data_IF_620536049881
#
_entry.id   IF_620536049881
#
_cell.length_a   1.000
_cell.length_b   1.000
_cell.length_c   1.000
_cell.angle_alpha   90.00
_cell.angle_beta   90.00
_cell.angle_gamma   90.00
#
_symmetry.space_group_name_H-M   'P 1'
#
loop_
_entity.id
_entity.type
_entity.pdbx_description
1 polymer ?
#
# COMPACT_ATOMS: atom_id res chain seq x y z
N UNK A 1 7.74 -20.33 -4.53
CA UNK A 1 7.20 -19.11 -3.84
C UNK A 1 6.30 -18.24 -4.52
N UNK A 2 5.01 -18.48 -4.20
CA UNK A 2 4.43 -17.38 -5.38
C UNK A 2 5.13 -15.99 -4.19
N UNK A 3 5.56 -15.17 -5.25
CA UNK A 3 5.52 -13.59 -4.81
C UNK A 3 4.51 -12.81 -4.67
N UNK A 4 4.45 -12.73 -3.44
CA UNK A 4 3.47 -12.16 -2.61
C UNK A 4 3.57 -10.42 -2.97
N UNK A 5 2.59 -9.88 -3.64
CA UNK A 5 2.34 -8.44 -3.81
C UNK A 5 1.49 -7.72 -3.31
N UNK A 6 1.03 -6.91 -3.44
CA UNK A 6 0.13 -5.89 -3.08
C UNK A 6 -0.29 -4.57 -3.62
N UNK A 7 -0.93 -3.69 -4.09
CA UNK A 7 -1.37 -2.76 -4.91
C UNK A 7 -1.69 -1.85 -4.14
N UNK A 8 -1.26 -0.14 -4.40
CA UNK A 8 -1.46 0.89 -3.71
C UNK A 8 -1.57 2.02 -4.40
N UNK A 9 -2.49 2.41 -4.35
CA UNK A 9 -2.86 3.82 -5.07
C UNK A 9 -1.94 5.36 -4.71
N UNK A 10 -1.34 5.39 -6.00
CA UNK A 10 -0.24 7.01 -5.62
C UNK A 10 -1.14 7.75 -6.55
N UNK A 11 -1.34 9.26 -5.94
CA UNK A 11 -1.66 9.92 -6.69
C UNK A 11 -0.38 10.50 -7.41
N UNK A 12 -0.97 11.43 -8.52
CA UNK A 12 0.33 11.88 -10.00
C UNK A 12 1.44 12.58 -8.89
N UNK A 13 0.67 13.42 -7.79
CA UNK A 13 2.02 14.32 -6.89
C UNK A 13 3.19 13.62 -6.54
N UNK A 14 2.38 12.09 -6.10
CA UNK A 14 3.08 10.81 -5.09
C UNK A 14 4.02 10.16 -6.23
N UNK A 15 3.28 9.87 -7.69
CA UNK A 15 4.11 8.83 -8.74
C UNK A 15 5.91 10.17 -9.05
N UNK A 16 5.27 11.69 -9.11
CA UNK A 16 6.47 12.58 -9.64
C UNK A 16 7.73 12.64 -8.41
N UNK A 17 7.56 12.43 -7.69
CA UNK A 17 7.98 12.11 -6.07
C UNK A 17 8.89 10.27 -6.31
N UNK A 18 8.34 10.01 -6.39
CA UNK A 18 8.76 8.29 -6.60
C UNK A 18 9.91 8.29 -8.18
N UNK A 19 8.87 9.08 -8.96
CA UNK A 19 10.17 9.07 -10.15
C UNK A 19 11.65 9.90 -9.84
N UNK A 20 11.58 10.48 -9.15
CA UNK A 20 12.59 11.35 -8.97
C UNK A 20 13.63 10.66 -7.82
N UNK A 21 12.96 9.57 -6.84
CA UNK A 21 13.85 9.22 -6.26
C UNK A 21 13.97 7.66 -5.98
N UNK A 22 13.61 7.16 -6.84
CA UNK A 22 13.67 5.86 -7.49
C UNK A 22 14.83 5.48 -8.30
N UNK A 23 15.66 5.28 -8.24
CA UNK A 23 16.53 5.04 -9.90
C UNK A 23 16.26 3.66 -10.31
N UNK A 24 16.71 2.99 -11.30
CA UNK A 24 16.39 2.18 -12.36
C UNK A 24 17.60 1.46 -12.23
N UNK A 25 18.86 2.02 -11.85
CA UNK A 25 20.14 1.21 -11.34
C UNK A 25 20.78 1.68 -10.31
N UNK A 26 21.85 1.08 -9.58
CA UNK A 26 22.55 1.65 -8.39
C UNK A 26 24.24 1.14 -8.83
N UNK A 27 25.15 2.02 -8.33
CA UNK A 27 26.56 1.25 -8.78
C UNK A 27 26.42 0.18 -7.73
N UNK A 28 27.07 -1.12 -7.58
CA UNK A 28 27.56 -2.18 -6.38
C UNK A 28 26.27 -2.89 -6.08
N UNK A 29 24.90 -2.82 -6.95
CA UNK A 29 23.94 -3.40 -6.68
C UNK A 29 24.06 -5.08 -6.36
N UNK A 30 24.72 -5.59 -7.09
CA UNK A 30 25.30 -7.15 -6.94
C UNK A 30 25.70 -7.34 -5.10
N UNK A 31 25.92 -6.05 -4.49
CA UNK A 31 26.73 -6.37 -2.95
C UNK A 31 25.40 -6.07 -2.18
N UNK A 32 24.26 -5.96 -2.73
CA UNK A 32 22.72 -5.57 -1.95
C UNK A 32 22.01 -6.73 -1.95
N UNK A 33 21.50 -7.66 -0.77
CA UNK A 33 20.53 -8.44 -1.11
C UNK A 33 19.09 -7.41 -1.01
N UNK A 34 18.96 -6.07 -0.83
CA UNK A 34 17.66 -5.80 -1.86
C UNK A 34 18.54 -3.89 -2.32
N UNK A 35 18.94 -3.72 -3.03
CA UNK A 35 19.27 -3.11 -3.66
C UNK A 35 18.07 -1.39 -3.73
N UNK A 36 19.12 0.15 -3.33
CA UNK A 36 18.13 1.37 -3.35
C UNK A 36 17.76 1.28 -5.01
N UNK A 37 17.57 0.80 -5.84
CA UNK A 37 16.94 0.72 -6.88
C UNK A 37 16.33 0.17 -7.31
N UNK A 38 15.02 -0.21 -8.19
CA UNK A 38 14.38 -1.40 -8.97
C UNK A 38 14.07 -0.75 -10.40
N UNK A 39 14.45 -1.40 -11.42
CA UNK A 39 13.88 -1.03 -12.85
C UNK A 39 12.70 -1.41 -13.20
N UNK A 40 12.01 -2.33 -12.84
CA UNK A 40 10.99 -2.96 -12.27
C UNK A 40 9.86 -1.74 -12.02
N UNK A 41 9.65 -1.60 -10.60
CA UNK A 41 9.93 -0.34 -9.86
C UNK A 41 9.16 0.92 -10.83
N UNK A 42 10.83 1.16 -11.00
CA UNK A 42 11.08 2.53 -12.13
C UNK A 42 10.03 2.39 -13.41
N UNK A 43 9.83 1.62 -13.90
CA UNK A 43 9.15 1.23 -15.24
C UNK A 43 7.54 1.53 -15.02
N UNK A 44 6.99 0.65 -13.87
CA UNK A 44 5.66 1.11 -13.51
C UNK A 44 5.39 2.53 -13.13
N UNK A 45 5.97 3.04 -12.39
CA UNK A 45 6.03 4.79 -11.96
C UNK A 45 5.66 5.31 -13.55
N UNK A 46 6.57 4.48 -14.15
CA UNK A 46 6.57 5.74 -15.79
C UNK A 46 5.62 5.53 -16.48
N UNK A 47 4.90 3.96 -16.59
CA UNK A 47 3.66 3.80 -17.07
C UNK A 47 2.71 4.22 -16.28
N UNK A 48 2.51 4.61 -15.08
CA UNK A 48 1.42 5.13 -14.59
C UNK A 48 1.17 6.39 -14.84
N UNK A 49 2.25 6.93 -14.69
CA UNK A 49 2.53 8.47 -14.96
C UNK A 49 1.89 8.72 -16.63
N UNK A 50 2.58 7.89 -17.45
CA UNK A 50 2.43 8.09 -18.97
C UNK A 50 0.36 7.77 -18.77
N UNK A 51 0.06 6.84 -18.14
CA UNK A 51 -1.68 6.63 -18.47
C UNK A 51 -2.23 7.59 -17.64
N UNK A 52 -1.91 8.42 -16.80
CA UNK A 52 -2.77 9.64 -15.59
C UNK A 52 -2.61 11.00 -16.40
N UNK A 53 -1.51 11.22 -17.48
CA UNK A 53 -1.23 12.21 -18.51
C UNK A 53 -2.19 11.82 -19.94
N UNK A 54 -2.55 10.45 -20.15
CA UNK A 54 -3.39 9.99 -21.32
C UNK A 54 -4.52 10.27 -21.63
N UNK A 55 -5.34 9.63 -20.11
CA UNK A 55 -6.32 9.15 -19.54
C UNK A 55 -7.02 10.74 -18.54
N UNK A 56 -6.08 11.64 -18.25
CA UNK A 56 -6.14 12.78 -17.68
C UNK A 56 -6.84 12.03 -16.39
N UNK A 57 -6.06 11.18 -15.58
CA UNK A 57 -6.09 10.46 -13.69
C UNK A 57 -5.58 11.80 -13.44
N UNK A 58 -6.25 11.86 -11.60
CA UNK A 58 -5.08 12.11 -10.84
C UNK A 58 -4.32 10.72 -10.03
N UNK A 59 -4.84 9.78 -9.86
CA UNK A 59 -3.90 8.71 -9.25
C UNK A 59 -4.18 7.37 -10.42
N UNK A 60 -2.97 6.45 -10.13
CA UNK A 60 -2.73 5.39 -10.46
C UNK A 60 -2.52 4.09 -9.22
N UNK A 61 -2.37 3.16 -9.76
CA UNK A 61 -2.23 1.97 -8.75
C UNK A 61 -1.06 1.15 -9.54
N UNK A 62 0.13 0.62 -8.41
CA UNK A 62 1.26 0.39 -8.58
C UNK A 62 1.03 -0.90 -7.56
N UNK A 63 1.39 -1.84 -8.52
CA UNK A 63 1.86 -3.21 -7.80
C UNK A 63 3.00 -3.25 -6.84
N UNK A 64 3.42 -3.84 -5.89
CA UNK A 64 4.62 -3.88 -4.69
C UNK A 64 4.65 -4.80 -3.91
N UNK A 65 5.96 -5.41 -4.57
CA UNK A 65 6.14 -6.50 -4.19
C UNK A 65 7.42 -5.99 -2.24
N UNK A 66 7.78 -7.43 -1.88
CA UNK A 66 8.50 -6.67 -0.45
C UNK A 66 10.04 -6.00 -0.81
N UNK A 67 10.72 -6.21 -1.71
CA UNK A 67 11.64 -5.67 -2.64
C UNK A 67 11.19 -3.77 -3.09
N UNK A 68 10.31 -4.04 -3.75
CA UNK A 68 10.18 -2.12 -4.18
C UNK A 68 9.59 -1.14 -3.01
N UNK A 69 9.00 -2.10 -2.02
CA UNK A 69 8.28 -1.30 -0.67
C UNK A 69 9.76 -1.22 -0.13
N UNK A 70 10.95 -1.71 0.10
CA UNK A 70 11.99 -1.48 0.72
C UNK A 70 12.81 -0.28 -0.23
N UNK A 71 12.76 -0.47 -1.36
CA UNK A 71 13.03 0.18 -2.25
C UNK A 71 12.81 1.79 -1.73
N UNK A 72 11.15 1.95 -1.51
CA UNK A 72 10.70 3.10 -1.92
C UNK A 72 10.78 3.53 -0.12
N UNK A 73 10.74 2.50 0.56
CA UNK A 73 11.56 3.15 1.98
C UNK A 73 12.60 3.63 2.28
N UNK A 74 13.74 3.06 1.78
CA UNK A 74 15.27 3.95 1.42
C UNK A 74 15.48 5.01 0.51
N UNK A 75 14.45 4.98 -0.22
CA UNK A 75 14.52 6.34 -1.20
C UNK A 75 13.60 7.37 -0.53
N UNK A 76 12.67 7.41 0.07
CA UNK A 76 11.68 8.43 0.01
C UNK A 76 11.85 9.01 1.65
N UNK A 77 12.16 10.44 1.55
CA UNK A 77 12.10 11.07 2.23
C UNK A 77 11.30 11.23 3.38
N UNK A 78 10.91 11.20 4.95
CA UNK A 78 10.01 11.19 5.38
C UNK A 78 9.71 13.44 5.13
N UNK A 79 10.57 14.23 4.68
CA UNK A 79 10.31 15.73 4.56
C UNK A 79 9.84 15.90 3.71
N UNK A 80 10.14 14.78 2.18
CA UNK A 80 9.76 14.87 1.16
C UNK A 80 8.56 16.36 0.33
N UNK A 81 8.27 16.73 0.03
CA UNK A 81 7.25 17.32 -1.22
C UNK A 81 7.14 17.30 -2.07
N UNK A 82 5.82 17.53 -2.53
CA UNK A 82 5.25 17.09 -3.94
C UNK A 82 5.90 18.53 -4.51
N UNK A 83 5.91 18.76 -6.01
CA UNK A 83 6.42 20.05 -7.21
C UNK A 83 5.64 21.61 -6.63
N UNK A 84 4.50 21.08 -5.72
CA UNK A 84 3.27 22.10 -5.08
C UNK A 84 3.90 22.40 -3.44
N UNK A 85 4.89 21.80 -3.44
CA UNK A 85 5.43 22.27 -1.83
C UNK A 85 4.83 21.35 -0.68
N UNK A 86 3.53 20.57 -1.00
CA UNK A 86 3.21 19.92 -0.08
C UNK A 86 4.00 19.11 0.64
N UNK A 87 3.91 18.74 1.84
CA UNK A 87 4.40 17.42 2.20
C UNK A 87 3.81 15.89 2.37
N UNK A 88 4.12 15.24 0.99
CA UNK A 88 3.89 13.93 0.66
C UNK A 88 4.35 12.97 1.30
N UNK A 89 5.85 13.16 2.04
CA UNK A 89 7.00 12.42 1.67
C UNK A 89 6.22 10.85 2.83
N UNK A 90 5.93 11.57 4.31
CA UNK A 90 4.85 10.57 4.93
C UNK A 90 3.81 9.43 4.62
N UNK A 91 3.15 10.17 3.57
CA UNK A 91 1.62 9.43 3.07
C UNK A 91 2.52 8.13 1.85
N UNK A 92 3.63 8.74 0.74
CA UNK A 92 4.45 7.41 0.37
C UNK A 92 4.64 6.34 1.29
N UNK A 93 5.26 6.42 2.70
CA UNK A 93 6.28 5.53 3.14
C UNK A 93 4.94 4.54 3.84
N UNK A 94 3.98 5.70 4.22
CA UNK A 94 2.44 4.51 4.54
C UNK A 94 2.06 3.65 3.59
N UNK A 95 1.68 4.31 2.61
CA UNK A 95 1.69 3.37 1.35
C UNK A 95 2.78 1.82 1.33
N UNK A 96 3.40 2.24 1.03
CA UNK A 96 4.70 1.08 1.30
C UNK A 96 4.46 0.15 2.31
N UNK A 97 4.34 1.15 3.62
CA UNK A 97 3.92 -0.26 4.96
C UNK A 97 2.85 -0.75 5.16
N UNK A 98 1.88 -0.20 3.82
CA UNK A 98 0.64 -0.47 3.81
C UNK A 98 0.58 -2.02 3.11
N UNK A 99 1.13 -1.92 1.93
CA UNK A 99 1.52 -2.94 1.15
C UNK A 99 2.77 -3.93 1.19
N UNK A 100 3.82 -3.71 2.19
CA UNK A 100 4.07 -4.80 2.86
C UNK A 100 3.81 -5.57 4.06
N UNK A 101 2.62 -4.57 5.05
CA UNK A 101 1.70 -5.63 5.70
C UNK A 101 0.78 -6.39 4.92
N UNK A 102 0.19 -6.14 3.99
CA UNK A 102 -0.49 -7.07 3.09
C UNK A 102 0.05 -8.15 2.47
N UNK A 103 1.25 -7.88 2.17
CA UNK A 103 2.22 -9.16 1.68
C UNK A 103 2.48 -10.01 2.76
N UNK A 104 2.73 -9.53 4.02
CA UNK A 104 2.99 -10.27 5.39
C UNK A 104 1.46 -11.16 5.93
N UNK A 105 0.64 -10.97 5.27
CA UNK A 105 -0.57 -11.74 5.42
C UNK A 105 -1.33 -10.16 6.32
N UNK A 106 -1.39 -9.21 6.68
CA UNK A 106 -1.68 -8.06 7.27
C UNK A 106 -3.61 -8.03 7.78
N UNK A 107 -3.78 -8.78 8.50
CA UNK A 107 -4.50 -8.47 9.60
C UNK A 107 -5.11 -9.97 9.74
N UNK A 108 -4.58 -10.76 10.29
CA UNK A 108 -5.35 -11.63 11.59
C UNK A 108 -5.19 -10.32 12.23
N UNK A 109 -6.09 -9.38 12.35
CA UNK A 109 -7.02 -9.05 13.42
C UNK A 109 -7.69 -10.13 14.46
N UNK A 110 -8.04 -10.01 15.54
CA UNK A 110 -8.52 -10.86 16.11
C UNK A 110 -10.00 -10.66 14.71
N UNK A 111 -10.07 -12.39 14.55
CA UNK A 111 -11.14 -12.46 13.80
C UNK A 111 -12.47 -11.73 14.32
N UNK A 112 -13.05 -11.17 13.67
CA UNK A 112 -14.52 -10.56 13.70
C UNK A 112 -15.23 -12.39 13.91
N UNK A 113 -15.35 -12.47 15.18
CA UNK A 113 -15.91 -13.54 15.55
C UNK A 113 -17.25 -12.80 15.60
N UNK A 114 -17.68 -13.48 14.18
CA UNK A 114 -19.21 -13.12 14.25
C UNK A 114 -20.14 -13.29 15.34
N UNK A 115 -20.63 -12.11 15.78
CA UNK A 115 -21.69 -12.63 17.07
C UNK A 115 -22.16 -13.72 17.11
N UNK A 116 -22.28 -14.73 18.33
CA UNK A 116 -22.92 -16.08 17.58
C UNK A 116 -24.14 -15.74 17.53
N UNK A 117 -24.82 -16.68 16.32
CA UNK A 117 -26.11 -16.80 15.89
C UNK A 117 -27.06 -17.00 17.05
N UNK A 118 -27.66 -16.44 17.35
CA UNK A 118 -28.91 -17.02 18.46
C UNK A 118 -29.27 -17.49 17.97
N UNK A 119 -29.44 -18.94 18.48
CA UNK A 119 -30.62 -20.34 18.04
C UNK A 119 -32.01 -19.66 18.59
N UNK A 120 -32.89 -20.16 17.21
CA UNK A 120 -34.38 -19.52 17.72
C UNK A 120 -34.60 -19.41 19.04
N UNK A 121 -34.51 -20.66 19.62
CA UNK A 121 -34.72 -20.99 21.02
C UNK A 121 -34.12 -19.47 21.73
N UNK A 122 -33.30 -19.15 22.12
CA UNK A 122 -32.60 -17.95 22.52
C UNK A 122 -32.91 -16.70 21.96
N UNK A 123 -33.44 -16.46 20.54
CA UNK A 123 -33.88 -15.49 20.46
C UNK A 123 -35.81 -15.33 21.02
N UNK A 124 -35.96 -16.42 20.85
CA UNK A 124 -37.46 -16.46 21.71
C UNK A 124 -37.52 -15.75 23.02
N UNK A 125 -36.73 -16.46 24.09
CA UNK A 125 -36.66 -15.85 25.44
C UNK A 125 -36.01 -14.68 25.74
N UNK A 126 -35.08 -14.36 24.75
CA UNK A 126 -34.90 -12.57 24.89
C UNK A 126 -36.05 -11.70 24.27
N UNK A 127 -37.02 -11.85 23.36
CA UNK A 127 -38.24 -11.36 23.25
C UNK A 127 -39.35 -11.54 24.55
N UNK A 128 -38.98 -12.53 24.74
CA UNK A 128 -40.04 -12.71 26.25
C UNK A 128 -39.78 -11.88 27.02
N UNK A 129 -38.59 -11.80 27.36
CA UNK A 129 -37.93 -11.22 28.79
C UNK A 129 -37.92 -9.33 28.29
N UNK A 130 -37.86 -9.05 27.09
CA UNK A 130 -38.48 -7.84 26.98
C UNK A 130 -40.27 -7.08 26.88
N UNK A 131 -40.69 -8.42 26.42
CA UNK A 131 -42.65 -8.21 26.89
C UNK A 131 -43.48 -8.17 28.23
N UNK A 132 -42.25 -8.48 29.56
CA UNK A 132 -42.85 -8.69 30.81
C UNK A 132 -42.19 -7.28 31.26
N UNK A 133 -43.66 -6.52 31.09
CA UNK A 133 -43.96 -5.63 31.86
C UNK A 133 -45.63 -5.35 32.51
#
# INVERSE_FOLDING_TARGET
>A
MTEQAASEVFTCEELWLLQSAVRHEVSQGEQWKFPPASLELNHQIAEALLLCDEYHLTEAAIVLDLADCLVIDYCVPQTAKSPSGAPIGKNVLLKSFRARRAIDGGLNGPEAVEPAQLTPGEVREHLRQMQGD
#
